data_IF_757977891552
#
_entry.id   IF_757977891552
#
_cell.length_a   1.000
_cell.length_b   1.000
_cell.length_c   1.000
_cell.angle_alpha   90.00
_cell.angle_beta   90.00
_cell.angle_gamma   90.00
#
_symmetry.space_group_name_H-M   'P 1'
#
loop_
_entity.id
_entity.type
_entity.pdbx_description
1 polymer ?
#
# COMPACT_ATOMS: atom_id res chain seq x y z
N UNK A 1 -5.61 -16.93 13.98
CA UNK A 1 -5.44 -15.81 12.25
C UNK A 1 -5.96 -14.43 13.09
N UNK A 2 -5.95 -13.30 12.67
CA UNK A 2 -6.98 -12.48 12.63
C UNK A 2 -8.10 -12.37 11.91
N UNK A 3 -9.02 -11.52 12.29
CA UNK A 3 -10.77 -12.27 11.77
C UNK A 3 -10.49 -11.44 10.28
N UNK A 4 -10.81 -12.01 9.25
CA UNK A 4 -11.31 -11.22 8.22
C UNK A 4 -12.62 -9.99 8.41
N UNK A 5 -13.08 -10.05 9.01
CA UNK A 5 -14.17 -8.93 9.79
C UNK A 5 -13.37 -7.85 10.18
N UNK A 6 -12.24 -8.17 11.29
CA UNK A 6 -11.57 -6.78 11.59
C UNK A 6 -10.37 -6.24 10.69
N UNK A 7 -10.03 -6.82 9.69
CA UNK A 7 -9.33 -6.72 8.52
C UNK A 7 -10.15 -5.82 8.07
N UNK A 8 -11.58 -5.85 7.50
CA UNK A 8 -12.41 -5.26 6.79
C UNK A 8 -12.85 -4.26 7.09
N UNK A 9 -13.30 -4.08 8.49
CA UNK A 9 -13.40 -3.14 9.24
C UNK A 9 -12.67 -1.96 9.24
N UNK A 10 -11.24 -2.53 9.68
CA UNK A 10 -9.82 -1.89 9.55
C UNK A 10 -9.94 -0.74 8.75
N UNK A 11 -9.79 -2.06 7.58
CA UNK A 11 -9.70 -1.08 5.79
C UNK A 11 -10.67 -0.04 5.84
N UNK A 12 -11.76 -0.29 6.05
CA UNK A 12 -13.19 0.19 6.05
C UNK A 12 -13.14 1.65 7.09
N UNK A 13 -12.59 1.90 8.21
CA UNK A 13 -12.46 2.60 8.74
C UNK A 13 -11.15 3.64 8.29
N UNK A 14 -10.34 3.22 8.08
CA UNK A 14 -9.15 4.05 7.34
C UNK A 14 -9.76 4.36 5.77
N UNK A 15 -10.31 4.01 4.63
CA UNK A 15 -10.90 4.11 3.43
C UNK A 15 -12.28 5.85 3.93
N UNK A 16 -12.67 5.79 5.16
CA UNK A 16 -13.43 6.54 5.56
C UNK A 16 -13.22 7.58 6.45
N UNK A 17 -11.34 7.85 5.79
CA UNK A 17 -10.61 8.97 6.77
C UNK A 17 -10.65 8.86 8.24
N UNK A 18 -10.57 7.71 9.25
CA UNK A 18 -10.95 7.67 10.32
C UNK A 18 -9.88 7.08 10.96
N UNK A 19 -8.47 8.10 11.36
CA UNK A 19 -7.39 8.16 11.50
C UNK A 19 -6.62 7.92 13.29
N UNK A 20 -6.16 7.23 13.40
CA UNK A 20 -5.79 7.07 14.78
C UNK A 20 -4.14 7.68 15.36
N UNK A 21 -3.44 7.70 14.24
CA UNK A 21 -1.83 8.16 14.24
C UNK A 21 -1.37 9.32 13.66
N UNK A 22 -1.96 10.03 12.67
CA UNK A 22 -1.38 10.87 11.95
C UNK A 22 -3.29 11.17 11.27
N UNK A 23 -3.12 12.30 10.94
CA UNK A 23 -4.18 13.35 10.69
C UNK A 23 -3.74 13.69 9.25
N UNK A 24 -3.52 12.57 8.42
CA UNK A 24 -2.66 12.79 6.93
C UNK A 24 -3.76 12.13 5.90
N UNK A 25 -3.94 13.33 5.23
CA UNK A 25 -4.78 13.09 3.98
C UNK A 25 -4.01 12.06 3.02
N UNK A 26 -3.45 11.03 3.51
CA UNK A 26 -2.36 9.96 2.64
C UNK A 26 -2.95 9.01 1.87
N UNK A 27 -4.39 8.83 2.00
CA UNK A 27 -5.69 8.46 0.92
C UNK A 27 -6.40 9.42 0.09
N UNK A 28 -6.20 10.85 0.41
CA UNK A 28 -6.37 11.88 -0.79
C UNK A 28 -5.51 11.67 -1.75
N UNK A 29 -4.26 10.97 -1.53
CA UNK A 29 -3.31 11.80 -2.31
C UNK A 29 -3.80 11.17 -3.76
N UNK A 30 -3.35 11.55 -5.18
CA UNK A 30 -3.46 11.32 -6.64
C UNK A 30 -2.83 10.19 -7.04
N UNK A 31 -2.05 9.14 -5.97
CA UNK A 31 -2.42 7.32 -6.28
C UNK A 31 -3.11 6.43 -5.34
N UNK A 32 -4.21 6.92 -5.13
CA UNK A 32 -5.40 6.11 -4.16
C UNK A 32 -5.11 4.72 -4.34
N UNK A 33 -5.34 4.32 -5.85
CA UNK A 33 -5.20 2.87 -6.53
C UNK A 33 -4.26 2.01 -5.99
N UNK A 34 -2.99 2.76 -6.27
CA UNK A 34 -2.16 2.01 -5.82
C UNK A 34 -1.85 1.65 -4.16
N UNK A 35 -2.26 3.38 -3.06
CA UNK A 35 -2.49 3.18 -2.16
C UNK A 35 -3.24 1.66 -1.16
N UNK A 36 -4.49 1.24 -1.91
CA UNK A 36 -5.16 0.56 -1.48
C UNK A 36 -4.81 -1.05 -1.98
N UNK A 37 -3.98 -0.82 -3.18
CA UNK A 37 -3.51 -2.28 -3.74
C UNK A 37 -2.10 -2.87 -2.36
N UNK A 38 -1.65 -2.05 -2.24
CA UNK A 38 -0.13 -1.90 -0.73
C UNK A 38 -0.94 -2.79 0.35
N UNK A 39 -2.31 -1.65 0.65
CA UNK A 39 -3.12 -1.63 2.15
C UNK A 39 -3.09 -3.54 1.88
N UNK A 40 -3.81 -3.65 0.54
CA UNK A 40 -4.43 -5.28 0.80
C UNK A 40 -3.60 -6.00 1.12
N UNK A 41 -2.36 -5.87 0.38
CA UNK A 41 -1.05 -6.96 0.28
C UNK A 41 -0.88 -6.82 1.76
N UNK A 42 -0.91 -5.62 2.53
CA UNK A 42 -0.42 -5.88 4.26
C UNK A 42 -1.65 -6.38 4.77
N UNK A 43 -2.89 -5.96 4.38
CA UNK A 43 -4.37 -7.28 5.17
C UNK A 43 -3.61 -8.55 5.29
N UNK A 44 -3.55 -8.74 3.34
CA UNK A 44 -3.05 -10.50 3.47
C UNK A 44 -1.96 -10.95 4.02
N UNK A 45 -0.82 -10.49 4.88
CA UNK A 45 0.32 -9.85 6.04
C UNK A 45 -0.46 -10.44 7.34
N UNK A 46 -1.12 -9.00 7.77
CA UNK A 46 -1.62 -9.27 8.76
C UNK A 46 -2.63 -10.55 9.28
N UNK A 47 -3.29 -11.06 8.08
CA UNK A 47 -4.46 -12.18 8.11
C UNK A 47 -3.61 -13.77 8.46
N UNK A 48 -2.23 -13.92 8.38
CA UNK A 48 -1.78 -15.07 9.06
C UNK A 48 -1.19 -14.82 10.07
N UNK A 49 -1.15 -13.55 11.23
CA UNK A 49 -0.60 -13.18 12.39
C UNK A 49 -1.68 -13.20 13.12
N UNK A 50 -0.98 -13.81 14.24
CA UNK A 50 -1.55 -13.92 15.13
C UNK A 50 -1.56 -13.05 16.72
N UNK A 51 -2.69 -12.17 16.07
CA UNK A 51 -2.08 -10.71 17.01
C UNK A 51 -2.30 -11.33 18.75
N UNK A 52 -3.29 -12.32 18.88
CA UNK A 52 -3.96 -11.97 20.39
C UNK A 52 -3.75 -13.69 20.23
N UNK A 53 -3.54 -14.55 21.41
CA UNK A 53 -3.15 -15.98 21.74
C UNK A 53 -4.95 -15.98 21.78
N UNK A 54 -5.22 -17.88 21.78
CA UNK A 54 -6.27 -18.19 21.69
C UNK A 54 -7.13 -18.12 23.07
N UNK A 55 -6.19 -18.19 24.22
CA UNK A 55 -6.47 -18.02 25.63
C UNK A 55 -7.48 -16.53 25.98
N UNK A 56 -6.89 -15.75 25.45
CA UNK A 56 -7.74 -13.96 25.87
C UNK A 56 -9.08 -14.00 25.04
N UNK A 57 -8.90 -14.39 24.04
CA UNK A 57 -10.18 -14.90 23.14
C UNK A 57 -11.79 -15.66 23.66
N UNK A 58 -11.30 -16.71 24.71
CA UNK A 58 -12.51 -17.44 25.43
C UNK A 58 -12.73 -16.75 26.42
N UNK A 59 -12.06 -15.94 27.50
CA UNK A 59 -12.76 -14.69 28.24
C UNK A 59 -12.92 -13.49 28.06
N UNK A 60 -12.33 -12.62 26.78
CA UNK A 60 -13.03 -11.61 26.24
C UNK A 60 -12.95 -11.12 25.07
N UNK A 61 -13.62 -12.03 24.59
CA UNK A 61 -14.47 -11.85 22.83
C UNK A 61 -14.40 -10.33 22.38
N UNK A 62 -15.14 -9.57 22.80
CA UNK A 62 -15.63 -8.42 22.27
C UNK A 62 -14.47 -7.53 22.69
N UNK A 63 -13.75 -7.53 24.10
CA UNK A 63 -12.65 -6.47 23.72
C UNK A 63 -11.29 -6.64 23.23
N UNK A 64 -11.07 -8.06 22.85
CA UNK A 64 -10.07 -8.85 22.04
C UNK A 64 -10.41 -8.59 20.71
N UNK A 65 -11.73 -8.56 20.14
CA UNK A 65 -12.26 -7.63 18.73
C UNK A 65 -12.02 -6.48 18.78
N UNK A 66 -12.27 -5.69 19.44
CA UNK A 66 -11.65 -4.26 19.33
C UNK A 66 -10.89 -3.60 19.19
N UNK A 67 -10.01 -4.09 20.27
CA UNK A 67 -8.33 -4.13 20.61
C UNK A 67 -7.78 -4.68 18.93
N UNK A 68 -8.09 -5.83 18.34
CA UNK A 68 -7.75 -6.11 17.17
C UNK A 68 -8.40 -5.09 16.09
N UNK A 69 -9.07 -4.70 16.01
CA UNK A 69 -8.94 -3.63 15.51
C UNK A 69 -8.68 -2.37 15.10
N UNK A 70 -8.09 -1.99 16.31
CA UNK A 70 -7.50 -0.96 16.44
C UNK A 70 -6.23 -1.19 16.43
N UNK A 71 -5.33 -2.40 16.80
CA UNK A 71 -4.26 -2.34 16.33
C UNK A 71 -4.24 -2.61 15.02
N UNK A 72 -4.73 -3.51 14.33
CA UNK A 72 -4.88 -3.70 13.24
C UNK A 72 -5.09 -2.34 11.75
N UNK A 73 -5.89 -1.38 12.40
CA UNK A 73 -5.56 -0.18 11.90
C UNK A 73 -4.59 0.62 11.99
N UNK A 74 -3.88 1.07 13.14
CA UNK A 74 -2.53 0.93 13.93
C UNK A 74 -1.22 1.02 12.23
N UNK A 75 -1.42 -0.56 12.55
CA UNK A 75 -0.39 -1.11 11.58
C UNK A 75 -0.26 -0.72 10.16
N UNK A 76 -1.85 -0.76 9.46
CA UNK A 76 -1.82 0.10 8.29
C UNK A 76 -1.39 1.20 8.08
N UNK A 77 -2.12 2.25 9.10
CA UNK A 77 -1.18 3.20 9.19
C UNK A 77 0.04 3.71 8.99
N UNK A 78 0.52 2.51 10.10
CA UNK A 78 2.16 2.82 9.90
C UNK A 78 3.25 2.34 8.73
N UNK A 79 2.16 1.05 8.35
CA UNK A 79 2.53 0.82 7.25
C UNK A 79 2.49 1.84 5.71
N UNK A 80 1.53 2.56 5.57
CA UNK A 80 1.42 3.50 4.48
C UNK A 80 1.95 4.59 4.79
N UNK A 81 2.31 5.35 6.18
CA UNK A 81 2.85 6.25 6.47
C UNK A 81 4.69 6.17 6.48
N UNK A 82 5.00 5.22 7.07
CA UNK A 82 6.72 4.78 6.97
C UNK A 82 7.32 4.00 6.03
N UNK A 83 6.54 3.32 5.17
CA UNK A 83 6.84 2.62 4.25
C UNK A 83 6.81 2.99 2.89
N UNK A 84 5.28 2.78 2.90
CA UNK A 84 4.37 3.29 1.03
C UNK A 84 5.06 4.35 0.84
N UNK A 85 4.74 5.24 1.92
CA UNK A 85 5.46 6.93 1.46
C UNK A 85 6.86 6.99 1.16
N UNK A 86 7.74 6.10 1.89
CA UNK A 86 8.53 6.89 1.40
C UNK A 86 9.43 6.04 0.22
N UNK A 87 8.52 4.43 -0.05
CA UNK A 87 8.46 4.71 -1.38
C UNK A 87 8.07 5.40 -2.32
N UNK A 88 7.16 5.74 -2.71
CA UNK A 88 6.50 7.39 -3.30
C UNK A 88 7.39 7.92 -2.85
N UNK A 89 7.92 8.96 -2.70
CA UNK A 89 8.78 9.76 -2.31
C UNK A 89 10.01 9.53 -2.68
N UNK A 90 10.64 8.37 -2.89
CA UNK A 90 11.87 7.97 -3.52
C UNK A 90 11.50 7.86 -5.30
N UNK A 91 10.60 7.36 -5.31
CA UNK A 91 10.36 7.27 -7.09
C UNK A 91 10.14 8.42 -7.63
N UNK A 92 8.88 9.18 -6.60
CA UNK A 92 9.05 10.62 -7.19
C UNK A 92 9.87 11.64 -7.32
N UNK A 93 10.86 11.28 -6.33
CA UNK A 93 12.40 12.24 -6.26
C UNK A 93 13.07 11.88 -7.53
N UNK A 94 13.22 10.21 -7.98
CA UNK A 94 13.95 9.75 -8.87
C UNK A 94 13.78 9.91 -9.83
N UNK A 95 12.24 10.36 -10.56
CA UNK A 95 11.53 9.68 -11.56
C UNK A 95 12.00 10.95 -12.78
N UNK A 96 12.58 11.86 -13.17
CA UNK A 96 13.39 12.15 -13.67
C UNK A 96 14.28 11.25 -14.29
N UNK A 97 15.43 11.43 -13.41
CA UNK A 97 16.63 10.57 -13.76
C UNK A 97 16.30 9.19 -13.78
N UNK A 98 15.70 8.94 -13.76
CA UNK A 98 15.30 7.01 -14.12
C UNK A 98 14.46 7.31 -15.35
N UNK A 99 13.92 8.52 -16.02
CA UNK A 99 13.32 8.54 -17.00
C UNK A 99 14.69 9.08 -18.17
N UNK A 100 15.08 9.45 -17.86
CA UNK A 100 16.48 9.66 -18.41
C UNK A 100 17.21 8.55 -19.00
N UNK A 101 17.84 7.94 -18.08
CA UNK A 101 18.58 6.61 -17.98
C UNK A 101 17.70 5.87 -18.83
N UNK A 102 16.19 5.42 -18.61
CA UNK A 102 15.76 4.46 -19.71
C UNK A 102 15.56 4.89 -20.94
N UNK A 103 15.68 6.34 -21.50
CA UNK A 103 15.88 7.35 -22.79
C UNK A 103 17.50 7.03 -23.40
N UNK A 104 18.54 7.09 -22.85
CA UNK A 104 20.09 6.41 -23.12
C UNK A 104 20.04 5.24 -23.18
N UNK A 105 18.91 4.34 -22.75
CA UNK A 105 19.19 2.51 -22.94
C UNK A 105 19.10 2.39 -24.45
N UNK A 106 17.97 3.20 -25.04
CA UNK A 106 16.96 3.26 -26.33
C UNK A 106 15.99 1.71 -26.38
N UNK A 107 16.09 1.16 -25.50
CA UNK A 107 15.50 -0.42 -25.19
C UNK A 107 13.83 0.15 -25.14
N UNK A 108 13.44 1.15 -24.62
CA UNK A 108 12.13 1.26 -24.28
C UNK A 108 11.29 2.72 -24.76
N UNK A 109 12.15 3.68 -25.54
CA UNK A 109 11.41 4.56 -26.55
C UNK A 109 10.23 4.48 -26.91
N UNK A 110 9.34 3.09 -27.43
CA UNK A 110 7.91 3.17 -27.29
C UNK A 110 7.37 3.41 -26.20
N UNK A 111 7.84 3.13 -24.99
CA UNK A 111 6.64 3.52 -23.74
C UNK A 111 7.20 5.14 -23.45
N UNK A 112 8.26 5.48 -23.36
CA UNK A 112 8.48 6.85 -23.32
C UNK A 112 7.70 7.96 -24.03
N UNK A 113 7.99 7.31 -25.62
CA UNK A 113 6.69 7.89 -26.47
C UNK A 113 5.62 7.67 -26.04
N UNK A 114 4.96 6.71 -25.49
CA UNK A 114 3.51 6.85 -25.66
C UNK A 114 3.44 7.37 -23.86
N UNK A 115 3.93 7.71 -23.12
CA UNK A 115 4.11 8.62 -21.95
C UNK A 115 4.26 10.06 -22.34
N UNK A 116 4.94 10.44 -23.02
CA UNK A 116 5.36 11.81 -23.30
C UNK A 116 5.26 12.39 -23.97
N UNK A 117 4.53 12.12 -25.01
CA UNK A 117 3.89 12.68 -26.55
C UNK A 117 2.71 13.37 -26.38
N UNK A 118 2.65 14.71 -26.22
CA UNK A 118 1.89 15.53 -26.28
C UNK A 118 1.36 15.67 -24.87
N UNK A 119 2.16 15.61 -23.93
CA UNK A 119 1.90 15.45 -22.28
C UNK A 119 3.24 16.53 -21.73
N UNK A 120 2.74 17.43 -21.01
CA UNK A 120 3.79 18.09 -20.18
C UNK A 120 4.35 17.58 -18.84
N UNK A 121 3.07 16.69 -18.25
CA UNK A 121 3.60 15.90 -17.06
C UNK A 121 4.28 14.65 -17.18
N UNK A 122 4.91 14.52 -17.85
CA UNK A 122 5.67 12.66 -18.18
C UNK A 122 6.08 12.09 -16.63
N UNK A 123 7.07 12.91 -16.52
CA UNK A 123 7.65 12.34 -15.05
C UNK A 123 6.78 11.86 -14.11
N UNK A 124 5.63 12.84 -13.92
CA UNK A 124 4.48 12.29 -12.83
C UNK A 124 4.22 11.13 -13.67
N UNK A 125 3.41 11.09 -14.64
CA UNK A 125 2.62 9.89 -15.25
C UNK A 125 3.67 8.38 -15.36
N UNK A 126 4.88 8.27 -15.64
CA UNK A 126 6.40 7.56 -15.28
C UNK A 126 5.91 7.09 -14.15
N UNK A 127 5.86 7.95 -12.65
CA UNK A 127 5.94 7.77 -11.65
C UNK A 127 4.72 6.90 -11.09
N UNK A 128 3.51 7.43 -11.56
CA UNK A 128 2.00 6.96 -11.14
C UNK A 128 2.53 5.43 -11.60
N UNK A 129 2.90 4.93 -12.99
CA UNK A 129 2.90 3.74 -13.54
C UNK A 129 3.61 3.02 -13.13
N UNK A 130 4.89 3.41 -12.37
CA UNK A 130 6.13 2.46 -11.55
C UNK A 130 5.04 2.28 -10.24
N UNK A 131 5.04 3.26 -9.47
CA UNK A 131 4.25 3.09 -8.30
C UNK A 131 2.98 1.82 -8.68
N UNK A 132 1.97 1.37 -9.32
CA UNK A 132 1.45 0.86 -9.74
C UNK A 132 2.18 -0.53 -10.31
N UNK A 133 3.18 -0.67 -10.77
CA UNK A 133 4.26 -2.37 -10.89
C UNK A 133 4.33 -2.19 -9.70
N UNK A 134 5.02 -1.65 -8.92
CA UNK A 134 5.75 -2.35 -7.59
C UNK A 134 4.38 -2.57 -6.64
N UNK A 135 3.32 -1.57 -6.43
CA UNK A 135 2.38 -2.25 -5.26
C UNK A 135 1.61 -3.68 -6.05
N UNK A 136 1.79 -4.09 -7.46
CA UNK A 136 1.23 -5.12 -7.72
C UNK A 136 2.34 -6.32 -7.99
N UNK A 137 3.73 -5.71 -7.74
CA UNK A 137 4.94 -6.74 -7.77
C UNK A 137 4.96 -7.28 -5.81
N UNK A 138 4.44 -6.49 -5.08
CA UNK A 138 4.12 -6.57 -3.57
C UNK A 138 3.12 -7.62 -3.33
N UNK A 139 1.83 -7.45 -4.00
CA UNK A 139 0.86 -7.99 -3.60
C UNK A 139 1.09 -9.71 -4.26
N UNK A 140 1.62 -9.40 -5.42
CA UNK A 140 2.14 -11.01 -5.94
C UNK A 140 3.15 -11.59 -5.16
N UNK A 141 4.18 -11.39 -4.93
CA UNK A 141 5.53 -11.36 -3.57
C UNK A 141 4.33 -12.06 -2.44
N UNK A 142 3.34 -11.48 -1.94
CA UNK A 142 2.72 -11.58 -0.73
C UNK A 142 2.17 -12.44 -1.09
N UNK A 143 1.09 -12.88 -2.10
CA UNK A 143 0.44 -14.34 -2.64
C UNK A 143 1.19 -15.32 -3.30
N UNK A 144 2.68 -15.53 -3.86
CA UNK A 144 3.41 -16.22 -3.69
C UNK A 144 3.50 -17.16 -2.37
N UNK A 145 3.95 -16.24 -1.73
CA UNK A 145 4.87 -16.64 -0.24
C UNK A 145 3.52 -17.57 0.54
N UNK A 146 2.14 -16.96 -0.03
CA UNK A 146 1.16 -17.61 0.76
C UNK A 146 0.83 -18.54 0.14
N UNK A 147 0.55 -18.88 -1.22
CA UNK A 147 0.51 -20.00 -2.00
C UNK A 147 1.37 -21.30 -1.55
N UNK A 148 2.65 -20.90 -1.44
CA UNK A 148 4.05 -22.24 -0.73
C UNK A 148 3.27 -22.63 0.58
#
# INVERSE_FOLDING_TARGET
>A
MTKVASLVLALSLLINEITLINNAEVLKDKYLASNLVYLLSVCLLLRRLNIFPKVFWRKYSPICFVLEVIITVALLECSLTYVWKLVQDYILHNADGLLVLLTEKHSLDWLVCHLCCGKSDCPAVFAALVLKAVSFAVLMGVCMVFHS
#
